data_IF_017092389059
#
_entry.id   IF_017092389059
#
_cell.length_a   1.000
_cell.length_b   1.000
_cell.length_c   1.000
_cell.angle_alpha   90.00
_cell.angle_beta   90.00
_cell.angle_gamma   90.00
#
_symmetry.space_group_name_H-M   'P 1'
#
loop_
_entity.id
_entity.type
_entity.pdbx_description
1 polymer ?
#
# COMPACT_ATOMS: atom_id res chain seq x y z
N UNK A 1 -12.04 -3.08 6.06
CA UNK A 1 -10.88 -3.84 7.02
C UNK A 1 -10.65 -4.96 5.67
N UNK A 2 -9.06 -5.23 5.29
CA UNK A 2 -8.58 -5.75 4.91
C UNK A 2 -8.58 -7.63 5.41
N UNK A 3 -9.14 -8.57 4.57
CA UNK A 3 -9.47 -9.78 5.30
C UNK A 3 -8.01 -10.22 5.29
N UNK A 4 -7.71 -11.69 6.15
CA UNK A 4 -6.52 -12.00 6.27
C UNK A 4 -5.90 -12.95 4.89
N UNK A 5 -7.49 -13.38 4.25
CA UNK A 5 -6.91 -14.13 2.80
C UNK A 5 -6.34 -12.50 1.40
N UNK A 6 -7.06 -11.96 1.39
CA UNK A 6 -6.45 -10.92 1.27
C UNK A 6 -5.25 -10.54 1.02
N UNK A 7 -4.90 -10.18 2.68
CA UNK A 7 -3.49 -10.31 2.88
C UNK A 7 -2.60 -10.86 2.40
N UNK A 8 -2.88 -12.16 2.55
CA UNK A 8 -1.89 -13.23 2.26
C UNK A 8 -1.68 -13.52 0.63
N UNK A 9 -3.19 -13.00 -0.38
CA UNK A 9 -2.35 -13.05 -1.75
C UNK A 9 -1.82 -12.01 -2.16
N UNK A 10 -1.97 -10.76 -1.46
CA UNK A 10 -0.94 -9.39 -1.78
C UNK A 10 0.44 -9.79 -1.45
N UNK A 11 0.55 -10.76 -0.01
CA UNK A 11 1.84 -11.07 0.20
C UNK A 11 2.67 -12.30 -0.95
N UNK A 12 1.78 -12.89 -1.06
CA UNK A 12 2.15 -14.19 -2.50
C UNK A 12 2.25 -13.44 -3.37
N UNK A 13 1.56 -12.51 -3.93
CA UNK A 13 1.71 -11.73 -5.28
C UNK A 13 3.05 -10.38 -5.62
N UNK A 14 3.28 -10.21 -4.65
CA UNK A 14 4.34 -9.37 -4.04
C UNK A 14 5.63 -9.71 -3.68
N UNK A 15 6.07 -10.65 -2.53
CA UNK A 15 6.80 -10.93 -1.98
C UNK A 15 8.16 -11.56 -3.02
N UNK A 16 8.97 -11.21 -2.61
CA UNK A 16 10.44 -11.75 -3.01
C UNK A 16 10.37 -13.50 -3.06
N UNK A 17 9.86 -14.07 -2.06
CA UNK A 17 10.36 -14.91 -1.91
C UNK A 17 8.69 -15.63 -0.22
N UNK A 18 8.31 -17.15 -0.65
CA UNK A 18 7.16 -17.34 0.43
C UNK A 18 7.25 -17.11 1.63
N UNK A 19 6.19 -16.14 2.04
CA UNK A 19 6.43 -15.58 3.82
C UNK A 19 7.23 -14.06 3.88
N UNK A 20 7.42 -13.86 2.74
CA UNK A 20 7.67 -12.34 2.83
C UNK A 20 7.04 -11.49 3.19
N UNK A 21 6.72 -10.79 4.37
CA UNK A 21 5.92 -9.74 4.59
C UNK A 21 7.03 -8.23 5.38
N UNK A 22 8.29 -8.57 5.02
CA UNK A 22 9.04 -7.13 5.20
C UNK A 22 9.41 -6.02 4.06
N UNK A 23 9.20 -6.72 2.74
CA UNK A 23 9.77 -6.29 1.79
C UNK A 23 8.77 -4.96 1.11
N UNK A 24 9.36 -3.81 1.06
CA UNK A 24 8.94 -2.65 0.47
C UNK A 24 7.37 -2.61 0.07
N UNK A 25 8.46 -3.50 -1.59
CA UNK A 25 6.69 -4.24 -2.73
C UNK A 25 5.58 -4.50 -1.70
N UNK A 26 5.35 -5.78 -1.11
CA UNK A 26 4.42 -6.09 -0.10
C UNK A 26 3.72 -5.21 0.94
N UNK A 27 4.46 -4.24 1.91
CA UNK A 27 3.72 -3.14 2.53
C UNK A 27 3.05 -2.31 1.49
N UNK A 28 3.66 -1.86 0.53
CA UNK A 28 3.09 -0.80 -0.38
C UNK A 28 2.07 -1.58 -0.78
N UNK A 29 2.15 -2.71 -1.27
CA UNK A 29 0.68 -3.14 -2.07
C UNK A 29 -0.36 -3.65 -0.98
N UNK A 30 -0.03 -3.67 0.50
CA UNK A 30 -1.27 -4.01 1.42
C UNK A 30 -1.49 -2.61 1.96
N UNK A 31 -0.69 -1.49 2.15
CA UNK A 31 -1.23 -0.35 2.21
C UNK A 31 -1.98 0.43 1.18
N UNK A 32 -1.59 0.33 -0.28
CA UNK A 32 -2.54 0.30 -1.55
C UNK A 32 -3.90 -0.08 -1.36
N UNK A 33 -4.09 -1.03 -0.84
CA UNK A 33 -5.44 -1.63 -1.03
C UNK A 33 -5.94 -1.28 0.26
N UNK A 34 -5.73 -0.97 1.48
CA UNK A 34 -6.19 -0.40 2.90
C UNK A 34 -6.51 0.95 3.06
N UNK A 35 -5.60 1.30 1.71
CA UNK A 35 -6.12 3.19 1.28
C UNK A 35 -7.44 3.56 0.53
N UNK A 36 -7.08 2.26 -0.54
CA UNK A 36 -8.86 2.27 -1.42
C UNK A 36 -10.22 1.82 -0.47
N UNK A 37 -9.87 0.57 0.13
CA UNK A 37 -11.23 0.44 1.25
C UNK A 37 -11.42 1.81 2.11
N UNK A 38 -11.03 2.19 2.77
CA UNK A 38 -10.79 3.44 3.54
C UNK A 38 -11.09 5.04 2.80
N UNK A 39 -11.03 5.02 1.72
CA UNK A 39 -11.48 5.92 0.37
C UNK A 39 -12.85 6.03 0.23
N UNK A 40 -12.72 4.39 -0.14
CA UNK A 40 -14.52 4.36 -0.17
C UNK A 40 -15.23 4.19 0.88
N UNK A 41 -14.81 4.09 2.27
CA UNK A 41 -15.48 4.23 3.27
C UNK A 41 -15.65 5.53 3.76
N UNK A 42 -14.81 6.22 3.51
CA UNK A 42 -15.03 7.82 4.25
C UNK A 42 -15.89 8.98 2.63
N UNK A 43 -15.89 8.10 1.90
CA UNK A 43 -17.07 8.87 0.78
C UNK A 43 -18.43 9.05 1.25
N UNK A 44 -18.63 7.68 2.02
CA UNK A 44 -20.21 7.90 2.74
C UNK A 44 -20.01 8.39 3.86
N UNK A 45 -19.10 8.61 4.75
CA UNK A 45 -18.27 8.81 6.07
C UNK A 45 -17.62 9.95 5.86
N UNK A 46 -18.38 10.99 4.93
CA UNK A 46 -17.53 12.22 5.32
C UNK A 46 -16.88 13.10 6.26
N UNK A 47 -17.89 13.02 7.49
CA UNK A 47 -17.44 13.21 8.69
C UNK A 47 -16.28 12.75 9.60
N UNK A 48 -15.91 11.85 8.96
CA UNK A 48 -15.36 11.01 9.94
C UNK A 48 -13.47 11.68 10.00
N UNK A 49 -13.29 12.99 10.47
CA UNK A 49 -11.99 12.99 10.36
C UNK A 49 -10.89 11.88 11.33
N UNK A 50 -11.09 11.27 12.39
CA UNK A 50 -10.21 10.34 12.44
C UNK A 50 -9.92 9.36 11.77
N UNK A 51 -10.84 8.86 11.11
CA UNK A 51 -10.42 7.62 9.91
C UNK A 51 -9.46 8.31 8.74
N UNK A 52 -10.24 9.49 8.35
CA UNK A 52 -9.04 10.10 7.47
C UNK A 52 -8.10 10.26 8.01
N UNK A 53 -7.52 11.16 9.00
CA UNK A 53 -6.48 10.65 9.83
C UNK A 53 -5.33 10.14 9.47
N UNK A 54 -6.06 8.84 10.22
CA UNK A 54 -5.36 7.30 9.49
C UNK A 54 -4.90 7.45 8.39
N UNK A 55 -5.89 7.94 7.41
CA UNK A 55 -5.85 7.22 6.19
C UNK A 55 -4.52 8.28 5.41
N UNK A 56 -4.18 9.54 5.78
CA UNK A 56 -3.20 10.47 5.91
C UNK A 56 -2.01 9.82 6.27
N UNK A 57 -1.79 9.14 7.18
CA UNK A 57 -0.51 8.52 7.71
C UNK A 57 -0.32 7.37 6.70
N UNK A 58 -1.16 6.55 6.53
CA UNK A 58 -1.05 5.67 6.06
C UNK A 58 -0.52 6.07 4.13
N UNK A 59 -0.98 6.98 3.94
CA UNK A 59 -0.47 7.62 2.52
C UNK A 59 1.13 8.16 2.79
N UNK A 60 1.25 8.71 3.80
CA UNK A 60 2.50 9.17 4.45
C UNK A 60 3.29 8.19 4.57
N UNK A 61 3.27 7.03 4.90
CA UNK A 61 3.75 5.84 5.15
C UNK A 61 4.23 5.03 3.78
N UNK A 62 3.09 4.97 3.06
CA UNK A 62 3.46 4.61 1.67
C UNK A 62 4.55 5.46 1.05
N UNK A 63 4.53 6.38 0.85
CA UNK A 63 5.21 7.49 0.35
C UNK A 63 6.65 7.18 0.61
N UNK A 64 7.10 7.23 2.10
CA UNK A 64 8.31 7.07 2.68
C UNK A 64 9.19 5.52 1.73
N UNK A 65 7.97 4.74 1.87
CA UNK A 65 8.32 3.58 1.34
C UNK A 65 8.79 3.35 -0.25
N UNK A 66 8.15 4.42 -0.81
CA UNK A 66 8.46 4.25 -2.37
C UNK A 66 9.55 4.89 -2.38
N UNK A 67 9.72 5.88 -1.90
CA UNK A 67 11.00 6.88 -1.63
C UNK A 67 12.39 5.93 -1.84
N UNK A 68 12.46 5.09 -0.26
CA UNK A 68 13.16 4.63 0.00
C UNK A 68 13.53 3.44 -1.36
N UNK A 69 12.56 2.99 -1.89
CA UNK A 69 12.82 1.87 -2.89
C UNK A 69 12.98 2.30 -4.79
N UNK A 70 12.99 3.99 -4.48
CA UNK A 70 13.38 4.81 -5.59
C UNK A 70 14.78 4.91 -5.41
N UNK A 71 15.22 5.27 -4.20
CA UNK A 71 16.39 5.74 -3.97
C UNK A 71 17.55 3.85 -3.99
N UNK A 72 16.73 3.17 -3.72
CA UNK A 72 17.96 1.64 -3.74
C UNK A 72 17.56 0.78 -4.93
N UNK A 73 16.48 1.00 -5.47
CA UNK A 73 16.22 -0.02 -6.55
C UNK A 73 15.11 0.70 -7.37
N UNK A 74 15.80 1.23 -8.54
CA UNK A 74 15.06 2.25 -9.41
C UNK A 74 14.07 1.26 -10.26
N UNK A 75 14.64 -0.01 -11.12
CA UNK A 75 13.79 -0.39 -11.62
C UNK A 75 12.40 -1.83 -10.85
N UNK A 76 12.78 -1.86 -9.69
CA UNK A 76 11.79 -2.09 -8.59
C UNK A 76 10.69 -1.03 -8.35
N UNK A 77 11.09 0.32 -8.41
CA UNK A 77 10.52 1.04 -8.07
C UNK A 77 9.49 1.49 -9.14
N UNK A 78 9.95 1.19 -10.33
CA UNK A 78 8.94 1.74 -11.26
C UNK A 78 8.19 0.28 -11.75
N UNK A 79 8.21 -0.78 -11.67
CA UNK A 79 7.82 -1.66 -11.66
C UNK A 79 6.39 -1.73 -10.95
N UNK A 80 6.77 -1.93 -9.71
CA UNK A 80 5.85 -1.56 -8.76
C UNK A 80 4.58 -0.31 -8.40
N UNK A 81 5.10 0.83 -8.93
CA UNK A 81 3.80 1.99 -9.41
C UNK A 81 3.52 1.00 -10.44
N UNK A 82 3.94 0.88 -11.61
CA UNK A 82 2.98 -0.08 -12.76
C UNK A 82 2.09 -0.74 -12.84
N UNK A 83 2.42 -1.71 -11.63
CA UNK A 83 1.75 -3.16 -11.15
C UNK A 83 0.49 -2.80 -10.28
N UNK A 84 1.21 -1.90 -9.61
CA UNK A 84 -0.10 -1.18 -8.57
C UNK A 84 -0.96 0.06 -9.16
N UNK A 85 -0.46 0.73 -10.29
CA UNK A 85 -1.24 1.74 -10.83
C UNK A 85 -1.24 3.12 -10.38
N UNK A 86 -0.20 3.69 -9.16
CA UNK A 86 -0.20 4.71 -8.33
C UNK A 86 0.13 5.52 -9.37
N UNK A 87 -0.33 6.53 -9.49
CA UNK A 87 0.24 8.29 -9.78
C UNK A 87 0.98 9.03 -9.17
N UNK A 88 1.97 9.81 -9.57
CA UNK A 88 2.60 10.17 -8.85
C UNK A 88 2.39 11.90 -9.17
#
# INVERSE_FOLDING_TARGET
MITREKKAELVAKYGRKPGDTGSPEVQVAILTERIVELTEHLKSNPKDHHSRRGLLMMVGQRRGLLDYLKKTDLEGYRSLIEKLGIRK
#
